data_IF_932568471368
#
_entry.id   IF_932568471368
#
_cell.length_a   1.000
_cell.length_b   1.000
_cell.length_c   1.000
_cell.angle_alpha   90.00
_cell.angle_beta   90.00
_cell.angle_gamma   90.00
#
_symmetry.space_group_name_H-M   'P 1'
#
loop_
_entity.id
_entity.type
_entity.pdbx_description
1 polymer ?
#
# COMPACT_ATOMS: atom_id res chain seq x y z
N UNK A 1 36.25 11.23 46.94
CA UNK A 1 35.46 11.62 45.43
C UNK A 1 33.41 11.90 45.65
N UNK A 2 33.49 13.24 45.56
CA UNK A 2 31.93 12.54 45.70
C UNK A 2 31.76 12.54 44.04
N UNK A 3 30.81 11.61 43.04
CA UNK A 3 30.40 11.18 41.92
C UNK A 3 28.92 12.50 41.83
N UNK A 4 29.42 13.54 41.50
CA UNK A 4 27.91 14.18 40.92
C UNK A 4 27.34 13.66 39.85
N UNK A 5 26.08 12.66 40.10
CA UNK A 5 25.21 12.05 39.58
C UNK A 5 24.30 13.56 39.13
N UNK A 6 25.42 14.00 38.13
CA UNK A 6 23.30 15.20 37.72
C UNK A 6 24.11 14.21 35.94
N UNK A 7 22.55 13.57 36.31
CA UNK A 7 21.83 13.50 34.66
C UNK A 7 21.99 14.16 33.84
N UNK A 8 21.91 14.49 33.01
CA UNK A 8 21.96 16.10 31.85
C UNK A 8 20.14 15.79 32.03
N UNK A 9 19.78 17.11 32.21
CA UNK A 9 18.07 17.21 32.48
C UNK A 9 17.29 17.09 31.12
N UNK A 10 18.61 17.34 30.08
CA UNK A 10 18.14 16.99 28.53
C UNK A 10 17.74 15.52 28.55
N UNK A 11 18.47 14.59 28.99
CA UNK A 11 18.02 13.27 29.21
C UNK A 11 16.80 12.90 29.57
N UNK A 12 16.73 13.22 30.40
CA UNK A 12 15.11 13.10 31.31
C UNK A 12 14.29 13.70 30.89
N UNK A 13 14.28 14.75 29.58
CA UNK A 13 13.29 15.85 29.11
C UNK A 13 12.76 15.01 28.42
N UNK A 14 14.03 14.36 27.25
CA UNK A 14 13.99 13.78 26.26
C UNK A 14 13.14 12.17 26.08
N UNK A 15 13.74 11.76 27.56
CA UNK A 15 12.91 10.31 27.74
C UNK A 15 11.29 10.40 28.15
N UNK A 16 11.06 11.66 28.87
CA UNK A 16 9.98 11.58 29.11
C UNK A 16 8.94 12.21 27.92
N UNK A 17 9.04 13.07 26.85
CA UNK A 17 8.86 12.86 25.53
C UNK A 17 8.64 12.27 24.83
N UNK A 18 9.87 11.23 24.54
CA UNK A 18 9.56 9.81 23.97
C UNK A 18 8.18 8.91 24.67
N UNK A 19 7.64 8.53 25.85
CA UNK A 19 7.06 7.88 26.08
C UNK A 19 5.99 8.42 26.40
N UNK A 20 5.32 10.12 26.58
CA UNK A 20 4.19 10.50 26.25
C UNK A 20 3.87 10.52 24.23
N UNK A 21 4.50 10.78 23.38
CA UNK A 21 4.82 10.35 21.97
C UNK A 21 4.03 8.61 21.71
N UNK A 22 4.63 7.69 22.28
CA UNK A 22 4.48 6.89 22.09
C UNK A 22 2.74 6.28 22.72
N UNK A 23 2.36 7.03 23.77
CA UNK A 23 1.30 6.75 24.68
C UNK A 23 0.10 7.30 23.51
N UNK A 24 0.44 8.31 22.77
CA UNK A 24 -0.45 9.13 22.04
C UNK A 24 -0.27 8.57 20.88
N UNK A 25 0.56 7.77 20.19
CA UNK A 25 0.68 7.05 18.64
C UNK A 25 -0.65 5.27 19.34
N UNK A 26 -0.19 4.86 20.30
CA UNK A 26 -0.70 3.67 20.44
C UNK A 26 -2.48 3.75 20.60
N UNK A 27 -2.63 4.78 21.40
CA UNK A 27 -4.24 5.44 21.87
C UNK A 27 -4.71 5.88 20.30
N UNK A 28 -4.15 6.64 19.37
CA UNK A 28 -4.66 7.20 17.80
C UNK A 28 -4.78 5.55 17.02
N UNK A 29 -3.79 4.88 17.35
CA UNK A 29 -4.10 3.48 16.68
C UNK A 29 -4.87 2.49 17.05
N UNK A 30 -5.40 2.49 18.32
CA UNK A 30 -6.30 2.00 18.71
C UNK A 30 -7.76 2.41 17.98
N UNK A 31 -8.43 3.71 18.04
CA UNK A 31 -9.15 4.37 17.60
C UNK A 31 -9.75 4.13 16.72
N UNK A 32 -8.23 4.21 15.02
CA UNK A 32 -8.73 3.43 13.99
C UNK A 32 -8.94 2.08 13.87
N UNK A 33 -8.99 1.44 14.59
CA UNK A 33 -8.77 -0.10 14.23
C UNK A 33 -10.67 -0.85 14.91
N UNK A 34 -11.02 0.59 15.32
CA UNK A 34 -12.46 0.01 15.86
C UNK A 34 -13.19 0.26 14.87
N UNK A 35 -12.99 1.43 14.19
CA UNK A 35 -14.07 1.98 12.79
C UNK A 35 -14.28 0.69 11.55
N UNK A 36 -12.99 -0.01 11.41
CA UNK A 36 -13.29 -1.04 10.38
C UNK A 36 -14.16 -2.58 11.12
N UNK A 37 -15.78 -2.46 11.29
CA UNK A 37 -16.43 -3.66 11.21
C UNK A 37 -16.90 -3.73 9.80
N UNK A 38 -16.50 -4.77 9.30
CA UNK A 38 -17.94 -4.95 8.22
C UNK A 38 -19.05 -5.55 8.59
N UNK A 39 -19.81 -4.96 8.06
CA UNK A 39 -21.39 -5.18 8.02
C UNK A 39 -21.46 -6.01 6.80
N UNK A 40 -21.49 -7.17 7.40
CA UNK A 40 -21.83 -8.67 6.58
C UNK A 40 -23.26 -8.41 6.69
N UNK A 41 -24.33 -7.83 5.45
CA UNK A 41 -25.75 -7.70 5.71
C UNK A 41 -26.05 -8.46 4.58
N UNK A 42 -26.95 -9.29 4.26
CA UNK A 42 -28.25 -9.23 3.67
C UNK A 42 -28.10 -9.84 2.13
N UNK A 43 -28.28 -11.01 1.94
CA UNK A 43 -29.08 -11.75 1.41
C UNK A 43 -29.21 -11.96 -0.47
N UNK A 44 -29.97 -13.21 -0.41
CA UNK A 44 -29.90 -13.59 -2.11
C UNK A 44 -30.77 -12.69 -3.27
N UNK A 45 -30.30 -12.15 -4.08
CA UNK A 45 -31.15 -11.94 -5.20
C UNK A 45 -31.37 -12.58 -5.92
N UNK A 46 -32.66 -13.19 -5.97
CA UNK A 46 -33.49 -13.49 -6.96
C UNK A 46 -33.70 -13.42 -8.27
N UNK A 47 -33.51 -14.31 -9.52
CA UNK A 47 -33.21 -14.24 -10.95
C UNK A 47 -34.71 -14.00 -11.32
N UNK A 48 -35.17 -12.54 -11.81
CA UNK A 48 -36.12 -12.94 -12.40
C UNK A 48 -36.04 -11.93 -14.08
N UNK A 49 -35.97 -12.25 -15.60
CA UNK A 49 -35.85 -11.22 -16.52
C UNK A 49 -36.61 -11.15 -16.90
N UNK A 50 -36.72 -9.75 -17.25
CA UNK A 50 -36.80 -8.89 -18.87
C UNK A 50 -36.22 -7.63 -19.04
N UNK A 51 -35.92 -7.48 -20.04
CA UNK A 51 -35.59 -6.00 -21.24
C UNK A 51 -34.92 -6.36 -22.60
N UNK A 52 -34.95 -6.66 -23.17
CA UNK A 52 -34.80 -6.84 -24.36
C UNK A 52 -33.97 -5.91 -24.91
N UNK A 53 -32.43 -5.13 -25.30
CA UNK A 53 -32.34 -4.69 -25.78
C UNK A 53 -31.33 -5.26 -26.89
N UNK A 54 -31.87 -5.26 -28.32
CA UNK A 54 -30.82 -5.62 -29.48
C UNK A 54 -29.58 -4.36 -29.63
N UNK A 55 -28.40 -4.93 -29.00
CA UNK A 55 -27.39 -4.41 -29.33
C UNK A 55 -26.26 -5.30 -29.87
N UNK A 56 -26.18 -4.38 -31.54
CA UNK A 56 -25.34 -5.06 -32.25
C UNK A 56 -23.77 -4.96 -31.49
N UNK A 57 -23.10 -6.30 -31.59
CA UNK A 57 -22.14 -6.37 -31.02
C UNK A 57 -20.96 -5.85 -31.67
N UNK A 58 -20.43 -5.04 -31.22
CA UNK A 58 -18.70 -4.79 -31.27
C UNK A 58 -18.40 -5.63 -30.63
N UNK A 59 -17.24 -6.51 -31.88
CA UNK A 59 -16.32 -7.24 -31.49
C UNK A 59 -15.29 -6.11 -30.52
N UNK A 60 -14.94 -6.34 -29.51
CA UNK A 60 -14.00 -5.83 -28.91
C UNK A 60 -12.58 -7.16 -29.32
N UNK A 61 -11.70 -6.54 -29.73
CA UNK A 61 -10.42 -7.23 -30.46
C UNK A 61 -10.13 -7.37 -28.79
N UNK A 62 -10.25 -8.85 -27.63
CA UNK A 62 -9.54 -8.97 -26.87
C UNK A 62 -8.29 -9.92 -27.10
N UNK A 63 -7.12 -8.98 -26.69
CA UNK A 63 -6.23 -9.46 -27.00
C UNK A 63 -5.60 -10.32 -25.65
N UNK A 64 -6.04 -11.51 -25.70
CA UNK A 64 -5.29 -12.69 -25.20
C UNK A 64 -4.37 -12.64 -24.22
N UNK A 65 -4.72 -12.03 -23.14
CA UNK A 65 -3.49 -12.12 -21.90
C UNK A 65 -3.30 -13.66 -21.76
N UNK A 66 -2.21 -14.58 -21.84
CA UNK A 66 -1.74 -15.96 -21.41
C UNK A 66 -2.22 -16.26 -20.16
N UNK A 67 -2.63 -17.47 -19.93
CA UNK A 67 -3.78 -17.75 -18.34
C UNK A 67 -2.53 -18.35 -18.32
N UNK A 68 -1.14 -18.07 -17.92
CA UNK A 68 0.00 -18.72 -16.83
C UNK A 68 -0.74 -18.25 -15.15
N UNK A 69 -1.24 -19.31 -14.72
CA UNK A 69 -0.93 -18.85 -13.22
C UNK A 69 -0.17 -17.94 -12.53
N UNK A 70 -0.41 -17.05 -11.88
CA UNK A 70 0.65 -15.53 -11.35
C UNK A 70 1.61 -16.55 -10.82
N UNK A 71 2.91 -17.03 -11.33
CA UNK A 71 3.96 -17.90 -10.33
C UNK A 71 4.56 -16.43 -9.68
N UNK A 72 4.65 -16.36 -8.43
CA UNK A 72 4.94 -15.17 -7.56
C UNK A 72 6.97 -15.55 -7.74
N UNK A 73 7.38 -15.07 -8.65
CA UNK A 73 8.74 -15.26 -8.67
C UNK A 73 9.47 -15.15 -7.58
N UNK A 74 10.69 -15.61 -7.67
CA UNK A 74 11.63 -15.42 -6.09
C UNK A 74 12.55 -14.01 -6.71
N UNK A 75 12.54 -13.68 -7.14
CA UNK A 75 13.24 -12.53 -7.41
C UNK A 75 12.31 -11.51 -8.52
N UNK A 76 12.21 -10.84 -8.41
CA UNK A 76 11.70 -9.45 -9.86
C UNK A 76 12.78 -8.90 -10.40
N UNK A 77 12.24 -8.96 -11.79
CA UNK A 77 13.03 -8.66 -13.05
C UNK A 77 13.74 -7.49 -12.61
N UNK A 78 15.45 -6.82 -12.76
CA UNK A 78 15.11 -4.98 -13.03
C UNK A 78 14.99 -4.49 -14.01
N UNK A 79 14.69 -3.13 -13.76
CA UNK A 79 14.52 -2.67 -14.58
C UNK A 79 14.80 -0.92 -14.03
N UNK A 80 14.81 -0.27 -15.02
CA UNK A 80 15.45 1.36 -15.22
C UNK A 80 14.06 2.26 -15.22
N UNK A 81 13.59 2.76 -14.59
CA UNK A 81 12.37 3.93 -14.95
C UNK A 81 12.84 5.38 -14.74
N UNK A 82 13.00 6.15 -16.28
CA UNK A 82 13.11 7.51 -16.03
C UNK A 82 11.71 8.20 -15.78
N UNK A 83 11.94 8.87 -14.49
CA UNK A 83 10.42 9.63 -13.51
C UNK A 83 10.72 11.26 -14.17
N UNK A 84 9.17 11.75 -13.94
CA UNK A 84 9.14 12.71 -13.84
C UNK A 84 10.15 14.18 -13.19
N UNK A 85 10.44 13.47 -12.03
CA UNK A 85 11.99 13.96 -11.28
C UNK A 85 13.59 13.63 -12.09
N UNK A 86 14.47 14.47 -12.19
CA UNK A 86 16.12 14.11 -12.63
C UNK A 86 16.06 13.38 -11.87
N UNK A 87 16.51 11.81 -12.60
CA UNK A 87 17.36 10.77 -11.86
C UNK A 87 16.61 9.40 -12.65
N UNK A 88 17.44 8.68 -12.72
CA UNK A 88 17.31 7.17 -12.73
C UNK A 88 16.56 6.58 -12.02
N UNK A 89 15.62 5.84 -11.97
CA UNK A 89 15.17 4.54 -10.55
C UNK A 89 15.42 3.66 -11.32
N UNK A 90 15.88 2.62 -10.42
CA UNK A 90 17.41 1.25 -10.57
C UNK A 90 16.71 0.45 -9.90
N UNK A 91 15.59 0.02 -9.89
CA UNK A 91 14.69 -1.21 -8.78
C UNK A 91 15.96 -1.99 -7.92
N UNK A 92 17.11 -2.60 -8.71
CA UNK A 92 18.24 -3.10 -7.59
C UNK A 92 18.80 -2.45 -6.88
N UNK A 93 19.15 -0.90 -6.92
CA UNK A 93 19.39 -0.07 -6.15
C UNK A 93 18.88 0.45 -5.09
N UNK A 94 17.17 0.26 -5.33
CA UNK A 94 16.43 0.72 -4.18
C UNK A 94 16.19 -0.48 -3.42
N UNK A 95 16.01 -1.41 -3.91
CA UNK A 95 16.18 -2.86 -2.89
C UNK A 95 17.38 -2.94 -2.02
N UNK A 96 18.78 -2.24 -2.14
CA UNK A 96 19.55 -2.21 -1.11
C UNK A 96 19.43 -1.69 -0.49
N UNK A 97 18.72 -0.76 -0.38
CA UNK A 97 17.88 0.28 0.65
C UNK A 97 17.03 -0.12 1.38
N UNK A 98 15.68 -0.66 0.72
CA UNK A 98 14.96 -1.45 1.67
C UNK A 98 13.99 -2.14 0.65
N UNK A 99 12.36 -2.38 1.47
CA UNK A 99 11.45 -3.07 0.90
C UNK A 99 11.02 -2.01 -0.38
N UNK A 100 10.50 -2.42 -1.50
CA UNK A 100 9.83 -1.34 -2.75
C UNK A 100 8.75 -2.29 -3.11
N UNK A 101 7.36 -1.50 -3.27
CA UNK A 101 6.31 -1.51 -3.64
C UNK A 101 5.60 -0.47 -5.02
N UNK A 102 5.85 -1.17 -5.83
CA UNK A 102 5.76 -1.01 -7.27
C UNK A 102 4.20 -1.04 -7.40
N UNK A 103 3.48 0.13 -8.48
CA UNK A 103 2.24 0.30 -8.35
C UNK A 103 1.90 0.56 -10.09
N UNK A 104 1.33 -0.04 -10.66
CA UNK A 104 1.27 -0.21 -11.93
C UNK A 104 0.03 0.97 -12.29
N UNK A 105 -0.05 1.09 -13.48
CA UNK A 105 -1.08 2.41 -13.46
C UNK A 105 -1.40 2.40 -15.44
N UNK A 106 -2.67 2.29 -15.54
CA UNK A 106 -2.45 2.59 -17.02
C UNK A 106 -3.14 3.97 -16.98
N UNK A 107 -3.02 4.92 -17.71
CA UNK A 107 -3.20 6.40 -18.18
C UNK A 107 -4.44 5.93 -19.25
N UNK A 108 -5.46 6.44 -19.24
CA UNK A 108 -6.48 6.67 -20.12
C UNK A 108 -6.01 7.59 -21.33
N UNK A 109 -5.88 7.10 -22.75
CA UNK A 109 -5.48 7.93 -23.69
C UNK A 109 -4.25 7.97 -24.50
N UNK A 110 -4.16 6.71 -24.15
CA UNK A 110 -2.57 6.29 -25.03
C UNK A 110 -2.70 5.92 -26.42
#
# INVERSE_FOLDING_TARGET
>A
MKQDTSLPIALIVGVALVLVAAVVFVGVSIARNAAQRPLESGAPLVATPDASVSAVPQTASLTAVPTTPPRIPSHASDFTLYGAQEGAFVLSQQLAEGPVVLVFFRRPGG
#
